data_IF_274267167076
#
_entry.id   IF_274267167076
#
_cell.length_a   1.000
_cell.length_b   1.000
_cell.length_c   1.000
_cell.angle_alpha   90.00
_cell.angle_beta   90.00
_cell.angle_gamma   90.00
#
_symmetry.space_group_name_H-M   'P 1'
#
loop_
_entity.id
_entity.type
_entity.pdbx_description
1 polymer ?
#
# COMPACT_ATOMS: atom_id res chain seq x y z
N UNK A 1 3.04 -57.64 -76.96
CA UNK A 1 3.91 -58.87 -77.21
C UNK A 1 3.42 -59.89 -77.56
N UNK A 2 4.25 -60.81 -78.41
CA UNK A 2 3.59 -61.93 -78.86
C UNK A 2 2.97 -63.06 -78.13
N UNK A 3 1.75 -62.95 -78.86
CA UNK A 3 1.13 -64.20 -77.65
C UNK A 3 2.05 -65.38 -76.76
N UNK A 4 1.79 -65.97 -75.84
CA UNK A 4 2.52 -66.92 -75.09
C UNK A 4 4.41 -67.08 -75.16
N UNK A 5 4.63 -65.92 -75.76
CA UNK A 5 5.97 -65.18 -75.52
C UNK A 5 6.48 -65.11 -73.87
N UNK A 6 7.84 -65.63 -73.40
CA UNK A 6 8.40 -65.44 -72.77
C UNK A 6 8.28 -63.89 -71.97
N UNK A 7 8.81 -62.84 -72.63
CA UNK A 7 8.54 -61.26 -72.50
C UNK A 7 7.26 -61.48 -72.02
N UNK A 8 6.35 -61.39 -72.31
CA UNK A 8 4.87 -61.78 -72.19
C UNK A 8 4.53 -61.73 -70.84
N UNK A 9 5.21 -62.84 -70.59
CA UNK A 9 5.05 -63.72 -69.66
C UNK A 9 5.43 -63.16 -68.04
N UNK A 10 6.90 -62.63 -68.42
CA UNK A 10 7.81 -61.43 -67.15
C UNK A 10 7.19 -60.69 -67.51
N UNK A 11 6.53 -59.93 -67.94
CA UNK A 11 5.69 -58.61 -68.10
C UNK A 11 4.43 -58.45 -67.13
N UNK A 12 3.48 -59.60 -67.19
CA UNK A 12 2.38 -60.01 -66.83
C UNK A 12 2.71 -60.07 -64.93
N UNK A 13 3.94 -60.90 -64.58
CA UNK A 13 4.20 -61.66 -63.53
C UNK A 13 5.09 -60.19 -62.87
N UNK A 14 5.28 -59.36 -63.52
CA UNK A 14 6.00 -58.13 -62.89
C UNK A 14 4.58 -56.80 -63.16
N UNK A 15 3.66 -56.90 -63.22
CA UNK A 15 2.14 -56.76 -63.19
C UNK A 15 1.60 -57.19 -62.28
N UNK A 16 1.24 -58.29 -61.98
CA UNK A 16 0.71 -59.12 -60.77
C UNK A 16 1.46 -58.80 -59.47
N UNK A 17 2.72 -58.68 -59.63
CA UNK A 17 3.51 -58.44 -58.19
C UNK A 17 2.71 -57.04 -57.49
N UNK A 18 2.95 -56.25 -58.77
CA UNK A 18 2.91 -54.44 -58.30
C UNK A 18 1.92 -54.43 -58.20
N UNK A 19 0.42 -55.00 -58.60
CA UNK A 19 -1.16 -55.03 -58.15
C UNK A 19 -1.31 -55.54 -57.29
N UNK A 20 -0.57 -56.63 -56.73
CA UNK A 20 -0.37 -57.48 -55.45
C UNK A 20 0.05 -56.26 -54.45
N UNK A 21 0.78 -55.90 -54.11
CA UNK A 21 1.56 -54.75 -53.78
C UNK A 21 0.82 -53.61 -53.44
N UNK A 22 0.37 -53.20 -54.37
CA UNK A 22 -0.63 -51.89 -54.05
C UNK A 22 -2.34 -52.72 -53.60
N UNK A 23 -2.45 -53.29 -53.68
CA UNK A 23 -3.75 -54.29 -52.87
C UNK A 23 -3.49 -54.20 -51.82
N UNK A 24 -2.04 -54.68 -51.04
CA UNK A 24 -2.04 -54.77 -49.88
C UNK A 24 -1.55 -53.42 -49.03
N UNK A 25 -0.64 -52.45 -49.71
CA UNK A 25 -0.84 -51.01 -49.30
C UNK A 25 -2.45 -50.43 -49.08
N UNK A 26 -3.11 -50.60 -50.13
CA UNK A 26 -4.31 -49.96 -49.88
C UNK A 26 -5.24 -50.58 -48.71
N UNK A 27 -5.10 -51.97 -48.25
CA UNK A 27 -5.89 -52.99 -47.41
C UNK A 27 -5.02 -52.15 -45.76
N UNK A 28 -3.61 -52.05 -45.83
CA UNK A 28 -3.23 -51.44 -44.65
C UNK A 28 -3.69 -50.00 -44.14
N UNK A 29 -3.50 -49.06 -45.46
CA UNK A 29 -4.12 -47.77 -45.33
C UNK A 29 -5.72 -47.74 -44.75
N UNK A 30 -6.57 -49.12 -45.25
CA UNK A 30 -7.83 -49.28 -44.56
C UNK A 30 -8.15 -48.93 -43.36
N UNK A 31 -7.27 -50.25 -42.94
CA UNK A 31 -6.83 -50.38 -41.82
C UNK A 31 -6.67 -49.66 -40.55
N UNK A 32 -5.21 -48.63 -40.91
CA UNK A 32 -4.94 -47.69 -40.34
C UNK A 32 -6.32 -46.96 -39.84
N UNK A 33 -6.79 -46.29 -41.27
CA UNK A 33 -7.87 -45.63 -41.06
C UNK A 33 -9.01 -45.96 -40.20
N UNK A 34 -9.61 -47.23 -40.19
CA UNK A 34 -10.47 -47.55 -39.19
C UNK A 34 -9.82 -47.45 -37.20
N UNK A 35 -8.38 -48.18 -37.04
CA UNK A 35 -8.42 -47.80 -36.00
C UNK A 35 -7.91 -46.60 -35.70
N UNK A 36 -7.62 -45.35 -36.41
CA UNK A 36 -7.64 -43.63 -36.40
C UNK A 36 -9.33 -43.47 -35.72
N UNK A 37 -10.26 -43.87 -36.64
CA UNK A 37 -11.48 -43.94 -36.12
C UNK A 37 -12.20 -44.04 -34.54
N UNK A 38 -11.46 -45.51 -34.40
CA UNK A 38 -11.60 -46.25 -33.34
C UNK A 38 -11.53 -45.40 -31.75
N UNK A 39 -9.77 -44.94 -32.04
CA UNK A 39 -9.05 -44.17 -31.04
C UNK A 39 -10.08 -42.62 -30.90
N UNK A 40 -10.17 -42.37 -32.41
CA UNK A 40 -10.96 -40.86 -31.91
C UNK A 40 -11.82 -41.27 -31.15
N UNK A 41 -13.03 -42.08 -32.00
CA UNK A 41 -14.08 -42.26 -31.03
C UNK A 41 -13.93 -42.75 -29.50
N UNK A 42 -13.38 -43.63 -29.36
CA UNK A 42 -12.93 -43.97 -27.99
C UNK A 42 -12.59 -42.76 -27.18
N UNK A 43 -11.53 -41.72 -27.56
CA UNK A 43 -11.05 -41.01 -26.41
C UNK A 43 -12.47 -39.55 -26.43
N UNK A 44 -13.42 -39.60 -27.91
CA UNK A 44 -14.72 -39.26 -27.60
C UNK A 44 -15.76 -39.28 -26.53
N UNK A 45 -15.40 -40.61 -26.35
CA UNK A 45 -16.94 -41.37 -25.49
C UNK A 45 -17.79 -42.01 -26.57
N UNK A 46 -17.44 -41.86 -27.59
CA UNK A 46 -18.34 -42.27 -28.30
C UNK A 46 -18.42 -43.55 -29.30
N UNK A 47 -19.47 -44.49 -29.90
CA UNK A 47 -19.20 -45.39 -30.45
C UNK A 47 -18.87 -45.37 -32.19
N UNK A 48 -17.86 -46.20 -32.06
CA UNK A 48 -17.31 -45.85 -33.45
C UNK A 48 -18.09 -45.85 -34.94
N UNK A 49 -19.65 -46.63 -34.55
CA UNK A 49 -20.95 -47.10 -35.50
C UNK A 49 -20.57 -48.08 -36.43
N UNK A 50 -20.99 -48.16 -37.39
CA UNK A 50 -20.18 -49.36 -38.42
C UNK A 50 -19.52 -49.19 -39.33
N UNK A 51 -19.12 -49.99 -39.30
CA UNK A 51 -17.34 -50.12 -39.54
C UNK A 51 -17.26 -51.12 -41.05
N UNK A 52 -16.95 -50.64 -42.27
CA UNK A 52 -16.94 -51.03 -43.02
C UNK A 52 -15.97 -52.40 -43.20
N UNK A 53 -16.36 -53.77 -43.77
CA UNK A 53 -15.30 -54.95 -43.85
C UNK A 53 -14.13 -54.15 -44.39
N UNK A 54 -12.85 -54.81 -43.92
CA UNK A 54 -11.77 -54.70 -44.25
C UNK A 54 -10.93 -55.30 -45.27
N UNK A 55 -11.38 -56.87 -45.30
CA UNK A 55 -11.52 -57.67 -45.95
C UNK A 55 -11.42 -57.48 -47.77
N UNK A 56 -12.12 -56.65 -47.97
CA UNK A 56 -12.43 -55.87 -49.53
C UNK A 56 -11.65 -54.78 -49.61
N UNK A 57 -11.29 -54.32 -50.73
CA UNK A 57 -11.07 -53.11 -50.85
C UNK A 57 -12.18 -52.08 -51.37
N UNK A 58 -12.34 -51.07 -50.47
CA UNK A 58 -13.26 -50.05 -50.40
C UNK A 58 -13.76 -49.52 -51.62
N UNK A 59 -14.81 -48.93 -52.45
CA UNK A 59 -15.03 -47.71 -52.81
C UNK A 59 -14.41 -46.74 -52.86
N UNK A 60 -14.96 -46.09 -53.97
CA UNK A 60 -14.28 -44.58 -53.22
C UNK A 60 -15.01 -44.04 -53.00
N UNK A 61 -16.11 -44.10 -53.15
CA UNK A 61 -17.46 -43.82 -51.87
C UNK A 61 -17.54 -43.85 -50.44
N UNK A 62 -17.43 -44.93 -50.33
CA UNK A 62 -17.19 -46.11 -48.89
C UNK A 62 -15.75 -45.10 -48.26
N UNK A 63 -14.73 -45.31 -48.89
CA UNK A 63 -13.73 -44.70 -48.67
C UNK A 63 -13.42 -42.90 -47.87
N UNK A 64 -14.68 -42.50 -49.12
CA UNK A 64 -14.65 -40.96 -48.94
C UNK A 64 -15.49 -40.26 -47.34
N UNK A 65 -16.64 -41.40 -47.89
CA UNK A 65 -17.21 -41.21 -46.38
C UNK A 65 -16.18 -40.91 -45.24
N UNK A 66 -15.80 -42.40 -44.62
CA UNK A 66 -14.75 -42.81 -43.90
C UNK A 66 -13.85 -41.95 -43.43
N UNK A 67 -13.08 -41.08 -44.35
CA UNK A 67 -12.10 -40.26 -44.29
C UNK A 67 -12.95 -38.94 -43.80
N UNK A 68 -13.80 -38.70 -44.69
CA UNK A 68 -14.66 -37.03 -43.69
C UNK A 68 -15.37 -37.29 -42.45
N UNK A 69 -15.31 -38.97 -41.97
CA UNK A 69 -16.05 -39.03 -40.38
C UNK A 69 -14.46 -39.19 -39.90
N UNK A 70 -13.55 -39.26 -40.14
CA UNK A 70 -12.19 -39.21 -39.58
C UNK A 70 -12.26 -37.48 -39.09
N UNK A 71 -12.08 -36.86 -40.45
CA UNK A 71 -11.62 -35.70 -40.46
C UNK A 71 -12.78 -34.53 -38.90
N UNK A 72 -13.83 -35.04 -39.17
CA UNK A 72 -15.18 -34.54 -38.57
C UNK A 72 -14.84 -35.13 -36.67
N UNK A 73 -14.75 -36.02 -36.83
CA UNK A 73 -14.36 -36.43 -35.47
C UNK A 73 -13.13 -36.10 -34.40
N UNK A 74 -11.79 -35.96 -35.23
CA UNK A 74 -10.52 -35.43 -35.15
C UNK A 74 -10.57 -33.77 -34.48
N UNK A 75 -11.54 -33.08 -35.65
CA UNK A 75 -11.85 -31.81 -35.46
C UNK A 75 -12.68 -31.64 -33.85
N UNK A 76 -13.32 -32.81 -33.94
CA UNK A 76 -14.11 -32.28 -32.49
C UNK A 76 -13.49 -32.59 -31.06
N UNK A 77 -12.31 -33.55 -31.13
CA UNK A 77 -11.75 -33.97 -30.36
C UNK A 77 -10.66 -33.32 -30.35
N UNK A 78 -9.83 -32.70 -31.14
CA UNK A 78 -8.93 -31.17 -30.68
C UNK A 78 -9.53 -30.05 -30.25
N UNK A 79 -10.61 -29.78 -30.24
CA UNK A 79 -11.68 -29.42 -29.80
C UNK A 79 -12.15 -29.09 -28.74
N UNK A 80 -12.32 -30.15 -28.18
CA UNK A 80 -12.35 -30.43 -26.77
C UNK A 80 -10.94 -30.80 -25.95
N UNK A 81 -10.15 -30.92 -26.24
CA UNK A 81 -8.86 -31.04 -26.01
C UNK A 81 -8.12 -29.66 -25.65
N UNK A 82 -8.46 -28.46 -26.83
CA UNK A 82 -8.29 -27.30 -26.91
C UNK A 82 -8.89 -26.48 -26.10
N UNK A 83 -9.96 -26.76 -25.42
CA UNK A 83 -11.30 -25.77 -25.03
C UNK A 83 -10.47 -26.53 -23.18
N UNK A 84 -10.20 -27.58 -23.01
CA UNK A 84 -9.85 -28.46 -21.69
C UNK A 84 -8.62 -27.96 -21.46
N UNK A 85 -7.76 -27.68 -22.20
CA UNK A 85 -6.07 -27.18 -22.13
C UNK A 85 -6.43 -25.70 -21.57
N UNK A 86 -7.39 -24.63 -22.66
CA UNK A 86 -7.36 -23.31 -21.74
C UNK A 86 -7.93 -23.33 -20.64
N UNK A 87 -8.62 -24.35 -20.19
CA UNK A 87 -9.61 -23.95 -18.81
C UNK A 87 -8.77 -24.76 -17.97
N UNK A 88 -7.67 -25.81 -17.96
CA UNK A 88 -6.71 -25.81 -17.32
C UNK A 88 -5.13 -24.70 -16.88
N UNK A 89 -4.81 -24.48 -17.94
CA UNK A 89 -4.44 -23.24 -17.73
C UNK A 89 -4.88 -22.01 -17.09
N UNK A 90 -6.26 -21.22 -17.07
CA UNK A 90 -7.05 -20.75 -16.29
C UNK A 90 -6.76 -20.79 -15.09
N UNK A 91 -7.39 -21.91 -14.70
CA UNK A 91 -7.27 -22.15 -13.56
C UNK A 91 -6.28 -22.44 -12.79
N UNK A 92 -5.03 -22.95 -12.92
CA UNK A 92 -3.68 -22.68 -12.85
C UNK A 92 -2.90 -21.56 -12.52
N UNK A 93 -3.75 -20.85 -13.39
CA UNK A 93 -3.06 -18.82 -13.27
C UNK A 93 -4.04 -18.13 -12.28
N UNK A 94 -5.23 -18.39 -12.21
CA UNK A 94 -5.97 -18.11 -11.25
C UNK A 94 -5.35 -18.77 -9.55
N UNK A 95 -5.87 -19.98 -9.34
CA UNK A 95 -5.30 -20.29 -8.05
C UNK A 95 -3.58 -19.98 -7.72
N UNK A 96 -2.87 -20.02 -8.53
CA UNK A 96 -1.35 -18.73 -8.63
C UNK A 96 -1.31 -17.65 -7.82
N UNK A 97 -2.20 -17.03 -8.84
CA UNK A 97 -2.48 -15.55 -8.65
C UNK A 97 -3.06 -15.15 -7.56
N UNK A 98 -4.19 -15.66 -7.10
CA UNK A 98 -4.99 -16.05 -5.49
C UNK A 98 -4.22 -16.22 -4.48
N UNK A 99 -3.03 -17.12 -4.73
CA UNK A 99 -1.93 -17.84 -3.71
C UNK A 99 -3.27 -18.63 -2.44
N UNK A 100 -3.94 -18.95 -3.09
CA UNK A 100 -5.02 -20.02 -2.26
C UNK A 100 -5.25 -21.42 -3.01
N UNK A 101 -5.46 -22.50 -2.47
CA UNK A 101 -5.55 -23.74 -3.03
C UNK A 101 -7.25 -24.03 -3.15
N UNK A 102 -7.49 -24.56 -4.45
CA UNK A 102 -8.96 -24.90 -4.62
C UNK A 102 -9.27 -25.81 -3.56
N UNK A 103 -10.63 -25.38 -3.11
CA UNK A 103 -11.59 -25.53 -2.11
C UNK A 103 -12.06 -27.44 -2.96
N UNK A 104 -12.52 -26.71 -3.95
CA UNK A 104 -13.29 -28.13 -4.24
C UNK A 104 -12.51 -29.31 -5.41
N UNK A 105 -12.97 -30.30 -4.51
CA UNK A 105 -12.01 -31.75 -4.90
C UNK A 105 -12.21 -31.61 -6.54
N UNK A 106 -13.04 -31.62 -7.69
CA UNK A 106 -13.09 -31.54 -8.91
C UNK A 106 -11.86 -30.44 -9.47
N UNK A 107 -11.92 -29.35 -9.26
CA UNK A 107 -11.04 -28.42 -9.48
C UNK A 107 -9.60 -28.95 -8.92
N UNK A 108 -9.49 -29.20 -8.12
CA UNK A 108 -8.47 -30.08 -8.08
C UNK A 108 -7.75 -31.25 -8.68
N UNK A 109 -8.73 -32.41 -9.18
CA UNK A 109 -8.23 -32.62 -9.87
C UNK A 109 -7.96 -31.89 -11.23
N UNK A 110 -8.81 -31.32 -11.97
CA UNK A 110 -8.69 -30.46 -13.24
C UNK A 110 -7.39 -29.87 -13.55
N UNK A 111 -7.02 -29.14 -12.38
CA UNK A 111 -5.43 -28.41 -12.34
C UNK A 111 -4.48 -29.26 -12.75
N UNK A 112 -4.53 -30.35 -12.17
CA UNK A 112 -3.35 -31.78 -12.14
C UNK A 112 -3.63 -32.51 -13.31
N UNK A 113 -4.75 -32.50 -13.93
CA UNK A 113 -4.94 -33.81 -14.99
C UNK A 113 -4.09 -34.14 -16.22
N UNK A 114 -3.58 -35.03 -16.55
CA UNK A 114 -2.75 -35.46 -17.53
C UNK A 114 -3.68 -35.28 -18.90
N UNK A 115 -3.86 -34.09 -20.02
CA UNK A 115 -4.79 -33.98 -20.95
C UNK A 115 -4.04 -34.51 -21.88
N UNK A 116 -2.83 -34.58 -22.13
CA UNK A 116 -2.16 -34.90 -23.10
C UNK A 116 -1.98 -36.97 -23.47
N UNK A 117 -2.46 -36.97 -22.37
CA UNK A 117 -2.59 -38.82 -22.13
C UNK A 117 -3.86 -39.60 -23.05
N UNK A 118 -2.94 -40.44 -24.26
CA UNK A 118 -3.83 -41.20 -25.15
C UNK A 118 -4.85 -41.45 -24.76
N UNK A 119 -5.35 -42.14 -23.78
CA UNK A 119 -6.45 -42.71 -22.87
C UNK A 119 -7.14 -42.04 -22.54
N UNK A 120 -6.90 -40.40 -23.07
CA UNK A 120 -7.46 -39.70 -21.92
C UNK A 120 -8.99 -39.98 -23.07
N UNK A 121 -10.45 -40.26 -22.21
CA UNK A 121 -11.36 -39.56 -22.45
C UNK A 121 -11.94 -38.29 -22.68
N UNK A 122 -12.48 -37.07 -23.22
CA UNK A 122 -13.16 -36.02 -23.10
C UNK A 122 -14.23 -36.35 -23.62
N UNK A 123 -15.33 -36.88 -23.10
CA UNK A 123 -16.95 -37.24 -23.24
C UNK A 123 -17.52 -36.09 -22.84
N UNK A 124 -18.85 -36.35 -22.95
CA UNK A 124 -19.73 -35.01 -22.76
C UNK A 124 -20.02 -34.71 -21.40
N UNK A 125 -19.91 -35.57 -20.14
CA UNK A 125 -19.62 -35.39 -18.63
C UNK A 125 -18.86 -34.70 -18.49
N UNK A 126 -17.24 -35.50 -18.92
CA UNK A 126 -15.95 -34.63 -18.43
C UNK A 126 -16.18 -32.96 -18.82
N UNK A 127 -16.84 -33.16 -19.84
CA UNK A 127 -16.20 -31.51 -20.68
C UNK A 127 -17.40 -30.66 -19.57
N UNK A 128 -18.37 -31.23 -19.75
CA UNK A 128 -19.41 -30.50 -18.99
C UNK A 128 -19.04 -29.98 -17.17
N UNK A 129 -18.46 -31.21 -16.61
CA UNK A 129 -17.98 -31.37 -15.07
C UNK A 129 -16.71 -30.24 -15.28
N UNK A 130 -15.91 -29.97 -16.61
CA UNK A 130 -14.74 -29.27 -16.18
C UNK A 130 -15.15 -28.10 -16.40
N UNK A 131 -16.23 -27.60 -17.32
CA UNK A 131 -16.65 -26.39 -17.69
C UNK A 131 -17.44 -25.83 -16.67
N UNK A 132 -18.15 -26.54 -15.66
CA UNK A 132 -18.68 -26.35 -14.17
C UNK A 132 -17.40 -25.45 -13.45
N UNK A 133 -16.54 -26.93 -13.28
CA UNK A 133 -15.86 -26.50 -12.56
C UNK A 133 -14.55 -24.89 -12.40
N UNK A 134 -14.38 -24.77 -14.32
CA UNK A 134 -14.03 -23.47 -14.52
C UNK A 134 -14.72 -22.12 -14.34
N UNK A 135 -16.12 -22.54 -14.62
CA UNK A 135 -17.04 -21.53 -14.39
C UNK A 135 -17.21 -21.43 -13.03
N UNK A 136 -17.25 -21.90 -11.76
CA UNK A 136 -17.02 -21.81 -10.45
C UNK A 136 -15.81 -21.34 -9.85
N UNK A 137 -14.78 -21.57 -10.33
CA UNK A 137 -13.42 -20.90 -10.38
C UNK A 137 -12.99 -19.57 -10.94
N UNK A 138 -13.77 -19.70 -12.02
CA UNK A 138 -14.32 -17.95 -12.62
C UNK A 138 -14.41 -16.75 -11.63
N UNK A 139 -16.02 -17.69 -11.12
CA UNK A 139 -16.60 -16.58 -10.73
C UNK A 139 -15.56 -16.13 -8.87
N UNK A 140 -15.35 -16.85 -8.32
CA UNK A 140 -14.30 -17.05 -7.23
C UNK A 140 -13.43 -16.29 -7.84
N UNK A 141 -12.60 -16.10 -8.86
CA UNK A 141 -11.71 -15.16 -9.36
C UNK A 141 -11.24 -13.50 -9.37
N UNK A 142 -13.03 -13.63 -10.00
CA UNK A 142 -13.29 -12.00 -10.36
C UNK A 142 -13.63 -11.76 -9.22
N UNK A 143 -14.38 -12.18 -7.96
CA UNK A 143 -14.49 -11.47 -6.53
C UNK A 143 -13.35 -11.17 -6.42
N UNK A 144 -12.03 -12.45 -6.26
CA UNK A 144 -11.06 -12.39 -5.64
C UNK A 144 -10.25 -10.70 -6.17
N UNK A 145 -11.05 -10.38 -7.86
CA UNK A 145 -10.36 -9.28 -8.48
C UNK A 145 -10.60 -7.83 -7.85
N UNK A 146 -11.67 -7.95 -7.87
CA UNK A 146 -12.83 -7.01 -7.50
C UNK A 146 -12.29 -6.53 -5.69
N UNK A 147 -12.19 -7.36 -4.66
CA UNK A 147 -11.32 -7.57 -3.59
C UNK A 147 -10.31 -7.05 -3.41
N UNK A 148 -9.62 -7.57 -4.39
CA UNK A 148 -7.83 -7.16 -4.55
C UNK A 148 -7.69 -5.89 -4.73
N UNK A 149 -8.37 -5.20 -5.89
CA UNK A 149 -7.97 -4.13 -6.32
C UNK A 149 -8.83 -3.10 -5.83
N UNK A 150 -10.03 -3.05 -4.82
CA UNK A 150 -10.56 -2.57 -3.76
C UNK A 150 -9.61 -2.68 -2.58
N UNK A 151 -8.91 -3.52 -1.89
CA UNK A 151 -7.91 -3.65 -1.05
C UNK A 151 -6.65 -2.62 -1.05
N UNK A 152 -6.18 -3.08 -2.89
CA UNK A 152 -4.98 -2.53 -3.03
C UNK A 152 -5.14 -0.93 -3.46
N UNK A 153 -6.14 -0.04 -3.36
CA UNK A 153 -6.71 1.06 -3.90
C UNK A 153 -6.52 1.78 -2.54
N UNK A 154 -7.12 0.94 -1.37
CA UNK A 154 -7.26 1.96 -0.26
C UNK A 154 -6.25 1.75 0.35
N UNK A 155 -5.13 0.33 0.59
CA UNK A 155 -3.71 0.58 1.20
C UNK A 155 -2.91 1.48 0.28
N UNK A 156 -3.00 1.81 -1.18
CA UNK A 156 -1.72 2.74 -1.60
C UNK A 156 -2.76 4.48 -1.03
N UNK A 157 -3.59 4.65 -1.47
CA UNK A 157 -4.16 5.80 -0.54
C UNK A 157 -3.77 5.96 0.99
N UNK A 158 -3.85 5.25 1.78
CA UNK A 158 -3.28 5.24 3.34
C UNK A 158 -1.55 5.10 3.66
N UNK A 159 -0.88 4.43 2.20
CA UNK A 159 0.52 4.30 1.81
C UNK A 159 0.98 5.57 1.68
N UNK A 160 0.17 6.47 0.54
CA UNK A 160 0.81 8.02 0.25
C UNK A 160 0.49 8.87 1.14
N UNK A 161 -0.53 8.76 2.08
CA UNK A 161 -0.55 9.10 3.54
C UNK A 161 0.28 9.00 4.60
N UNK A 162 0.59 7.90 4.78
CA UNK A 162 2.08 7.61 5.38
C UNK A 162 3.04 7.87 4.98
N UNK A 163 4.15 8.09 3.60
CA UNK A 163 5.07 8.53 2.78
C UNK A 163 4.92 9.93 3.72
N UNK A 164 3.88 11.01 3.28
CA UNK A 164 4.39 12.24 3.33
C UNK A 164 4.25 12.85 5.22
N UNK A 165 3.33 12.02 5.93
CA UNK A 165 3.42 11.82 7.44
C UNK A 165 4.35 11.20 7.64
N UNK A 166 5.55 10.41 7.49
CA UNK A 166 6.86 10.02 7.47
C UNK A 166 7.95 10.56 7.07
N UNK A 167 7.77 11.70 6.15
CA UNK A 167 8.68 12.31 5.18
C UNK A 167 9.42 11.41 4.13
N UNK A 168 8.97 10.37 3.56
CA UNK A 168 9.67 9.44 2.89
C UNK A 168 9.97 10.12 1.42
N UNK A 169 11.20 9.39 0.90
CA UNK A 169 11.51 10.50 -0.23
C UNK A 169 10.85 9.90 -1.12
N UNK A 170 10.35 10.76 -2.05
CA UNK A 170 10.21 10.22 -3.69
C UNK A 170 10.86 8.95 -4.22
N UNK A 171 12.36 9.23 -4.11
CA UNK A 171 12.98 7.92 -4.50
C UNK A 171 12.60 6.49 -3.98
N UNK A 172 12.24 6.43 -2.67
CA UNK A 172 11.49 5.29 -1.98
C UNK A 172 10.47 4.67 -1.90
N UNK A 173 9.66 5.70 -2.89
CA UNK A 173 8.12 5.58 -2.86
C UNK A 173 7.83 4.66 -4.48
N UNK A 174 8.45 2.82 -4.37
CA UNK A 174 8.72 1.84 -5.24
C UNK A 174 7.26 1.75 -5.67
N UNK A 175 6.24 1.59 -4.79
CA UNK A 175 4.78 0.86 -5.63
C UNK A 175 4.10 0.92 -6.63
N UNK A 176 3.65 0.47 -7.47
CA UNK A 176 3.01 1.04 -8.31
C UNK A 176 1.33 1.52 -7.92
N UNK A 177 0.96 2.59 -8.38
CA UNK A 177 -0.34 3.22 -7.97
C UNK A 177 -1.89 2.70 -8.42
N UNK A 178 -1.52 1.31 -9.51
CA UNK A 178 -3.04 0.69 -9.60
C UNK A 178 -2.56 -0.90 -9.48
N UNK A 179 -3.27 -1.40 -9.27
CA UNK A 179 -3.69 -3.40 -9.34
C UNK A 179 -3.55 -3.41 -10.69
N UNK A 180 -3.22 -3.94 -11.46
CA UNK A 180 -3.04 -4.66 -12.71
C UNK A 180 -3.57 -6.52 -12.33
N UNK A 181 -4.68 -6.47 -12.85
CA UNK A 181 -5.01 -8.11 -12.49
C UNK A 181 -4.42 -9.12 -13.02
N UNK A 182 -3.81 -8.93 -14.44
CA UNK A 182 -2.95 -9.64 -15.35
C UNK A 182 -1.57 -10.05 -14.71
N UNK A 183 -0.91 -9.06 -13.77
CA UNK A 183 0.76 -9.48 -13.35
C UNK A 183 0.39 -9.08 -11.86
N UNK A 184 -0.46 -8.60 -11.24
CA UNK A 184 -0.82 -8.44 -9.78
C UNK A 184 -1.02 -10.17 -9.14
N UNK A 185 -0.15 -10.16 -8.25
CA UNK A 185 -0.84 -11.82 -7.12
C UNK A 185 -1.02 -11.07 -5.82
N UNK A 186 -1.47 -12.00 -4.79
CA UNK A 186 -2.08 -12.11 -3.59
C UNK A 186 -0.69 -11.64 -2.81
N UNK A 187 0.52 -11.80 -2.88
CA UNK A 187 2.23 -11.50 -2.61
C UNK A 187 2.36 -10.28 -2.93
N UNK A 188 1.72 -9.55 -3.84
CA UNK A 188 1.94 -8.36 -4.13
C UNK A 188 0.98 -7.06 -2.97
N UNK A 189 0.00 -7.91 -2.93
CA UNK A 189 -0.88 -7.34 -2.05
C UNK A 189 -0.85 -7.22 -0.83
N UNK A 190 -0.71 -8.37 -0.32
CA UNK A 190 0.39 -8.37 0.65
C UNK A 190 2.12 -7.67 1.54
N UNK A 191 2.92 -7.51 0.09
CA UNK A 191 3.87 -6.50 0.37
C UNK A 191 3.40 -5.29 0.83
N UNK A 192 2.32 -5.01 -0.05
CA UNK A 192 1.96 -3.86 0.13
C UNK A 192 1.58 -2.79 0.98
N UNK A 193 0.34 -3.95 2.25
CA UNK A 193 -0.14 -3.75 3.18
C UNK A 193 0.59 -4.54 4.47
N UNK A 194 2.00 -5.08 4.50
CA UNK A 194 3.24 -5.28 5.18
C UNK A 194 3.86 -3.71 5.24
N UNK A 195 4.05 -3.15 4.18
CA UNK A 195 4.79 -1.46 4.22
C UNK A 195 3.90 -0.69 4.74
N UNK A 196 2.67 -0.83 4.49
CA UNK A 196 1.50 0.25 5.26
C UNK A 196 1.27 0.24 6.54
N UNK A 197 1.89 -1.24 7.23
CA UNK A 197 1.49 -1.62 8.87
C UNK A 197 3.06 -1.22 9.13
N UNK A 198 4.32 -1.43 8.89
CA UNK A 198 5.68 -1.19 9.02
C UNK A 198 5.48 0.56 9.02
N UNK A 199 4.77 1.52 8.02
CA UNK A 199 5.06 2.98 8.10
C UNK A 199 3.73 3.17 9.43
N UNK A 200 2.52 2.88 9.50
CA UNK A 200 1.65 3.02 10.17
C UNK A 200 2.43 2.55 11.69
N UNK A 201 3.13 1.42 12.32
CA UNK A 201 4.17 1.28 13.43
C UNK A 201 5.00 2.46 13.82
N UNK A 202 5.84 2.54 12.91
CA UNK A 202 6.50 3.52 12.67
C UNK A 202 6.29 5.31 12.93
N UNK A 203 5.33 5.61 12.37
CA UNK A 203 4.11 6.68 12.42
C UNK A 203 3.72 6.85 13.99
N UNK A 204 3.52 5.76 14.76
CA UNK A 204 2.71 5.12 16.20
C UNK A 204 3.99 5.75 17.28
N UNK A 205 5.01 5.09 16.87
CA UNK A 205 6.02 5.00 17.71
C UNK A 205 6.61 6.87 17.99
N UNK A 206 6.44 7.58 16.91
CA UNK A 206 6.63 8.77 16.70
C UNK A 206 5.69 9.95 17.18
N UNK A 207 4.67 9.40 17.22
CA UNK A 207 3.59 10.18 17.73
C UNK A 207 4.07 11.02 19.40
N UNK A 208 4.15 10.48 20.16
CA UNK A 208 4.88 11.18 21.07
C UNK A 208 5.81 11.88 21.12
N UNK A 209 7.00 11.96 20.02
CA UNK A 209 8.38 13.29 20.27
C UNK A 209 6.82 13.86 19.14
N UNK A 210 6.40 14.12 18.37
CA UNK A 210 5.53 14.89 17.23
C UNK A 210 4.70 15.29 18.22
N UNK A 211 3.99 15.21 19.69
CA UNK A 211 3.06 15.54 20.54
C UNK A 211 4.09 16.61 21.22
N UNK A 212 5.18 16.33 21.70
CA UNK A 212 6.31 17.39 22.67
C UNK A 212 7.02 18.15 21.61
N UNK A 213 7.17 17.81 20.33
CA UNK A 213 7.61 19.01 19.43
C UNK A 213 6.09 19.76 19.35
N UNK A 214 4.91 19.74 18.96
CA UNK A 214 4.11 20.62 18.24
C UNK A 214 3.77 21.18 20.14
N UNK A 215 3.59 20.65 21.09
CA UNK A 215 3.05 21.25 22.53
C UNK A 215 4.69 22.26 22.88
N UNK A 216 5.87 22.16 22.63
CA UNK A 216 6.83 22.99 22.41
C UNK A 216 6.83 24.36 21.36
N UNK A 217 6.50 24.14 20.61
CA UNK A 217 6.25 24.96 19.08
C UNK A 217 4.85 25.74 19.63
N UNK A 218 4.02 25.21 19.77
CA UNK A 218 2.84 26.31 20.33
C UNK A 218 2.84 27.49 21.64
N UNK A 219 3.58 26.66 22.77
CA UNK A 219 4.02 27.44 23.73
C UNK A 219 5.21 28.54 23.45
N UNK A 220 6.22 28.29 22.38
CA UNK A 220 7.32 28.92 21.50
C UNK A 220 6.85 30.25 21.36
N UNK A 221 5.12 29.48 20.07
CA UNK A 221 4.50 30.64 19.33
C UNK A 221 3.87 31.66 20.46
N UNK A 222 3.41 31.02 21.29
CA UNK A 222 2.87 31.97 22.58
C UNK A 222 3.81 32.98 23.33
N UNK A 223 4.45 33.04 23.46
CA UNK A 223 6.01 33.48 24.28
C UNK A 223 6.30 34.68 23.07
N UNK A 224 6.30 33.96 21.74
CA UNK A 224 6.91 35.12 20.38
C UNK A 224 5.33 36.27 20.51
N UNK A 225 4.72 35.42 20.37
CA UNK A 225 2.84 36.65 20.73
C UNK A 225 3.20 37.17 21.89
N UNK A 226 3.01 36.96 23.07
CA UNK A 226 3.35 37.94 24.41
C UNK A 226 4.35 38.98 24.29
N UNK A 227 5.80 38.73 23.57
CA UNK A 227 6.92 39.40 23.61
C UNK A 227 6.76 40.76 22.75
N UNK A 228 5.70 40.65 21.47
CA UNK A 228 5.50 41.28 20.44
C UNK A 228 4.76 42.43 20.83
N UNK A 229 3.54 41.52 21.36
CA UNK A 229 2.26 42.73 21.82
C UNK A 229 2.93 43.63 23.10
N UNK A 230 3.72 42.94 24.08
CA UNK A 230 4.96 43.40 25.04
C UNK A 230 5.62 45.10 24.64
N UNK A 231 5.87 45.46 23.16
CA UNK A 231 6.32 46.25 22.41
C UNK A 231 5.52 47.75 22.04
N UNK A 232 4.07 47.02 22.97
CA UNK A 232 2.70 47.88 22.38
C UNK A 232 2.57 48.71 23.69
N UNK A 233 2.51 50.20 23.42
CA UNK A 233 2.04 51.20 24.97
C UNK A 233 0.71 50.62 25.25
N UNK A 234 -0.22 50.53 24.19
CA UNK A 234 -1.63 49.94 24.54
C UNK A 234 -1.62 49.11 25.59
N UNK A 235 -0.72 48.14 25.78
CA UNK A 235 -0.36 46.69 26.64
C UNK A 235 -0.83 46.76 27.96
N UNK A 236 0.00 48.42 28.75
CA UNK A 236 0.17 48.45 29.59
C UNK A 236 -1.54 49.03 29.96
N UNK A 237 -2.83 49.20 29.41
CA UNK A 237 -4.25 48.97 30.31
C UNK A 237 -4.45 48.09 30.51
N UNK A 238 -4.76 47.71 31.89
CA UNK A 238 -4.99 46.44 32.13
C UNK A 238 -6.33 47.22 32.77
N UNK A 239 -7.38 47.35 31.90
CA UNK A 239 -8.91 47.02 32.07
C UNK A 239 -9.36 45.10 32.43
N UNK A 240 -9.69 45.23 33.50
CA UNK A 240 -10.40 43.93 34.07
C UNK A 240 -9.25 43.14 34.52
N UNK A 241 -8.26 42.92 34.85
CA UNK A 241 -7.38 42.20 35.61
C UNK A 241 -6.71 41.34 34.22
N UNK A 242 -6.64 41.54 33.00
CA UNK A 242 -6.24 40.86 31.60
C UNK A 242 -4.87 40.82 31.82
N UNK A 243 -4.05 41.64 32.34
CA UNK A 243 -2.46 42.12 32.48
C UNK A 243 -1.98 40.39 32.73
N UNK A 244 -2.74 40.97 34.51
CA UNK A 244 -2.39 39.83 35.69
C UNK A 244 -2.30 38.28 34.79
N UNK A 245 -3.63 38.24 33.87
CA UNK A 245 -3.47 36.88 33.56
C UNK A 245 -2.24 36.17 32.61
N UNK A 246 -1.63 37.31 31.53
CA UNK A 246 -1.11 37.51 30.42
C UNK A 246 0.30 37.11 31.43
N UNK A 247 0.71 37.85 32.37
CA UNK A 247 1.84 37.72 32.71
C UNK A 247 1.87 36.41 33.88
N UNK A 248 0.53 36.26 34.05
CA UNK A 248 0.67 34.55 35.21
C UNK A 248 1.32 33.38 33.90
N UNK A 249 0.61 33.50 32.56
CA UNK A 249 0.88 32.43 31.44
C UNK A 249 2.65 32.91 30.93
N UNK A 250 2.79 34.16 30.50
CA UNK A 250 4.09 34.34 30.14
C UNK A 250 5.35 33.71 31.46
N UNK A 251 4.95 33.49 33.07
CA UNK A 251 5.69 33.16 33.45
C UNK A 251 5.83 31.58 33.90
N UNK A 252 4.16 30.92 33.06
CA UNK A 252 4.34 29.42 32.79
C UNK A 252 5.29 29.62 31.84
N UNK A 253 4.53 29.63 30.49
CA UNK A 253 5.52 29.46 29.38
C UNK A 253 7.26 29.41 29.81
N UNK A 254 7.37 30.53 30.64
CA UNK A 254 9.00 30.76 30.58
C UNK A 254 9.24 29.52 31.32
N UNK A 255 8.84 28.84 32.24
CA UNK A 255 9.00 27.82 33.15
C UNK A 255 8.86 26.46 32.21
N UNK A 256 7.67 26.62 31.44
CA UNK A 256 7.39 24.86 31.29
C UNK A 256 7.60 24.76 29.48
N UNK A 257 8.51 26.10 28.66
CA UNK A 257 9.13 25.61 27.54
C UNK A 257 10.42 24.93 27.64
N UNK A 258 11.34 24.98 28.70
CA UNK A 258 12.16 24.15 28.55
C UNK A 258 12.06 22.52 29.10
N UNK A 259 10.87 22.32 30.38
CA UNK A 259 10.78 21.31 30.58
C UNK A 259 10.10 20.28 29.31
N UNK A 260 9.13 20.99 28.63
CA UNK A 260 8.91 20.04 27.37
C UNK A 260 10.21 19.74 26.33
N UNK A 261 11.09 21.01 26.88
CA UNK A 261 12.51 20.84 25.50
C UNK A 261 13.21 19.48 25.98
N UNK A 262 13.32 19.69 27.63
CA UNK A 262 13.86 18.06 27.95
C UNK A 262 13.02 16.74 27.98
N UNK A 263 11.31 16.49 28.36
CA UNK A 263 10.33 15.74 27.86
C UNK A 263 10.78 15.37 26.85
N UNK A 264 11.17 16.56 25.54
CA UNK A 264 11.15 16.21 23.98
C UNK A 264 12.65 15.42 23.42
N UNK A 265 13.77 15.59 24.25
CA UNK A 265 15.01 15.14 24.35
C UNK A 265 14.77 13.53 24.90
N UNK A 266 14.57 13.30 25.79
CA UNK A 266 14.03 11.99 26.54
C UNK A 266 13.42 11.36 25.69
N UNK A 267 12.45 11.44 24.84
CA UNK A 267 11.07 11.15 24.29
C UNK A 267 12.11 10.60 22.65
N UNK A 268 13.22 11.51 22.31
CA UNK A 268 13.70 11.29 21.11
C UNK A 268 14.83 10.04 21.58
N UNK A 269 15.71 10.75 23.04
CA UNK A 269 16.68 9.15 22.95
C UNK A 269 16.18 7.59 23.05
N UNK A 270 14.69 7.75 24.03
CA UNK A 270 14.29 6.26 24.24
C UNK A 270 13.56 5.91 22.49
N UNK A 271 13.66 6.65 21.57
CA UNK A 271 13.13 6.21 20.22
C UNK A 271 14.25 5.58 19.62
N UNK A 272 15.61 6.79 19.69
CA UNK A 272 16.61 6.37 19.24
C UNK A 272 17.20 5.26 19.64
N UNK A 273 16.96 4.55 21.13
CA UNK A 273 17.59 3.56 21.82
C UNK A 273 17.42 1.99 21.25
N UNK A 274 16.18 2.27 20.55
CA UNK A 274 14.94 1.03 20.20
C UNK A 274 15.68 0.98 18.68
N UNK A 275 16.01 1.86 17.78
CA UNK A 275 15.81 1.97 16.33
C UNK A 275 17.70 2.50 15.85
N UNK A 276 17.64 1.88 14.62
CA UNK A 276 18.97 2.19 14.40
C UNK A 276 19.10 3.44 13.74
N UNK A 277 21.02 3.96 13.71
CA UNK A 277 20.98 5.55 13.62
C UNK A 277 20.42 6.16 11.99
N UNK A 278 20.11 5.30 10.88
CA UNK A 278 19.08 5.78 9.82
C UNK A 278 17.90 5.49 10.08
N UNK A 279 17.51 5.22 10.93
CA UNK A 279 16.04 5.26 11.29
C UNK A 279 15.64 6.82 12.20
N UNK A 280 16.70 7.46 12.52
CA UNK A 280 16.39 8.91 13.24
C UNK A 280 15.30 9.85 12.70
N UNK A 281 14.71 10.49 13.66
CA UNK A 281 13.32 11.34 12.95
C UNK A 281 14.12 12.37 12.74
N UNK A 282 13.45 12.63 11.47
CA UNK A 282 14.45 13.64 10.83
C UNK A 282 12.98 14.50 10.43
N UNK A 283 13.26 15.99 10.91
CA UNK A 283 12.17 16.88 10.73
C UNK A 283 12.85 18.35 9.57
N UNK A 284 11.90 18.14 8.49
CA UNK A 284 13.16 19.55 7.21
C UNK A 284 14.56 19.04 7.42
N UNK A 285 14.78 17.57 7.13
CA UNK A 285 16.31 17.37 7.13
C UNK A 285 17.23 17.70 8.42
N UNK A 286 16.05 17.49 10.10
CA UNK A 286 17.03 17.71 11.45
C UNK A 286 16.46 17.41 12.30
N UNK A 287 17.21 16.82 13.31
CA UNK A 287 16.62 16.10 14.24
C UNK A 287 15.44 16.80 15.03
N UNK A 288 14.60 16.50 15.89
CA UNK A 288 13.70 17.40 16.19
C UNK A 288 14.06 18.25 17.06
N UNK A 289 15.30 17.95 18.36
CA UNK A 289 15.99 19.13 18.88
C UNK A 289 16.99 19.56 18.36
N UNK A 290 17.43 19.87 17.09
CA UNK A 290 18.26 20.60 16.18
C UNK A 290 17.42 21.26 15.70
N UNK A 291 16.08 20.84 15.22
CA UNK A 291 15.07 21.81 14.72
C UNK A 291 14.79 22.72 15.55
N UNK A 292 14.55 22.46 16.37
CA UNK A 292 14.04 23.91 17.89
C UNK A 292 15.22 24.41 18.71
N UNK A 293 16.59 23.85 18.18
CA UNK A 293 17.55 24.70 18.41
C UNK A 293 17.64 25.82 17.51
N UNK A 294 17.33 25.71 15.99
CA UNK A 294 17.11 26.61 15.13
C UNK A 294 16.24 27.60 15.24
N UNK A 295 15.11 27.09 15.37
CA UNK A 295 13.91 28.57 15.53
C UNK A 295 14.48 29.40 17.11
N UNK A 296 14.63 28.88 17.89
CA UNK A 296 15.57 29.73 18.92
C UNK A 296 16.37 30.57 18.44
N UNK A 297 17.30 29.97 17.72
CA UNK A 297 18.80 30.87 17.03
C UNK A 297 18.15 31.97 15.94
N UNK A 298 17.28 31.33 15.58
CA UNK A 298 16.71 32.28 14.23
C UNK A 298 16.14 33.72 15.21
N UNK A 299 15.10 33.32 15.91
CA UNK A 299 14.05 34.10 16.98
C UNK A 299 15.45 35.47 17.06
N UNK A 300 16.70 34.61 18.33
CA UNK A 300 17.50 35.59 18.64
C UNK A 300 17.98 36.44 17.65
N UNK A 301 18.21 36.02 16.51
CA UNK A 301 19.09 36.63 15.12
C UNK A 301 17.73 37.99 14.74
N UNK A 302 17.00 37.27 14.91
CA UNK A 302 15.90 38.53 14.59
C UNK A 302 16.20 39.44 15.44
N UNK A 303 15.53 39.54 16.87
CA UNK A 303 15.56 40.32 17.87
C UNK A 303 17.10 40.81 18.22
N UNK A 304 18.06 40.66 17.72
CA UNK A 304 19.25 41.29 17.94
C UNK A 304 18.86 42.44 16.65
N UNK A 305 18.57 42.10 15.21
CA UNK A 305 18.91 42.96 13.84
C UNK A 305 17.82 43.88 14.43
N UNK A 306 16.64 43.53 15.00
CA UNK A 306 15.37 44.96 15.63
C UNK A 306 16.24 45.61 16.44
N UNK A 307 16.89 45.13 17.45
CA UNK A 307 17.65 45.74 18.60
C UNK A 307 19.21 47.05 17.79
N UNK A 308 19.38 46.41 16.66
CA UNK A 308 20.63 47.25 16.04
C UNK A 308 19.60 48.25 15.11
N UNK A 309 18.89 47.85 14.94
CA UNK A 309 17.81 48.99 13.88
C UNK A 309 17.12 49.84 15.11
N UNK A 310 16.97 49.86 15.91
CA UNK A 310 16.19 50.58 17.14
C UNK A 310 17.49 51.42 17.37
N UNK A 311 18.47 51.30 17.72
CA UNK A 311 19.56 51.80 17.89
C UNK A 311 20.07 52.90 17.36
N UNK A 312 19.97 51.95 15.47
CA UNK A 312 20.30 53.03 14.44
C UNK A 312 19.38 54.36 14.19
N UNK A 313 17.92 53.72 15.16
CA UNK A 313 17.21 55.12 14.28
C UNK A 313 16.98 56.15 15.29
N UNK A 314 17.36 55.64 16.38
CA UNK A 314 17.65 56.19 17.82
C UNK A 314 19.19 57.38 17.71
N UNK A 315 19.98 56.87 17.06
CA UNK A 315 21.28 57.43 17.00
C UNK A 315 21.10 58.38 15.50
N UNK A 316 20.28 58.46 14.36
CA UNK A 316 20.26 59.05 13.48
C UNK A 316 18.77 60.55 13.77
N UNK A 317 18.90 60.23 14.84
CA UNK A 317 17.62 61.19 15.20
C UNK A 317 18.50 62.02 16.39
N UNK A 318 19.25 63.27 15.83
CA UNK A 318 19.58 64.61 16.75
C UNK A 318 20.49 65.02 17.81
N UNK A 319 22.07 65.09 17.81
CA UNK A 319 22.43 65.89 19.29
C UNK A 319 21.00 66.59 19.84
N UNK A 320 21.14 66.22 20.86
CA UNK A 320 20.72 66.71 22.11
C UNK A 320 21.63 66.50 23.50
N UNK A 321 22.41 66.90 23.78
CA UNK A 321 22.89 66.50 25.56
C UNK A 321 22.01 67.16 26.35
N UNK A 322 21.28 66.12 26.91
CA UNK A 322 20.60 66.11 28.26
C UNK A 322 21.90 66.18 28.98
N UNK A 323 22.03 67.80 29.73
CA UNK A 323 22.89 68.72 30.54
C UNK A 323 21.65 68.15 31.78
N UNK A 324 22.31 67.19 33.06
CA UNK A 324 21.37 66.96 34.03
C UNK A 324 21.70 68.41 35.20
N UNK A 325 20.06 69.06 35.48
CA UNK A 325 20.25 70.09 35.66
C UNK A 325 20.84 70.54 37.25
N UNK A 326 21.67 71.36 37.66
CA UNK A 326 22.67 71.15 38.70
C UNK A 326 21.95 71.66 39.99
N UNK A 327 22.44 70.56 40.70
CA UNK A 327 21.55 70.99 42.63
C UNK A 327 22.01 72.50 42.76
N UNK A 328 20.98 73.37 43.18
CA UNK A 328 21.22 74.59 43.76
C UNK A 328 21.04 74.07 45.43
N UNK A 329 22.44 74.83 46.12
CA UNK A 329 22.74 74.74 47.06
C UNK A 329 21.14 75.41 48.27
N UNK A 330 21.06 74.33 48.87
CA UNK A 330 20.66 74.92 50.36
C UNK A 330 21.04 74.60 51.57
N UNK A 331 21.74 75.75 52.04
CA UNK A 331 22.89 75.61 53.51
C UNK A 331 21.55 75.67 54.17
N UNK A 332 22.48 74.92 55.75
CA UNK A 332 21.88 74.32 57.19
C UNK A 332 20.11 74.57 57.36
N UNK A 333 20.61 73.19 57.53
CA UNK A 333 20.12 72.86 59.56
C UNK A 333 19.83 71.83 59.27
N UNK A 334 20.41 70.71 60.44
CA UNK A 334 19.18 69.67 61.14
C UNK A 334 19.57 68.58 60.80
N UNK A 335 20.79 67.50 61.70
CA UNK A 335 20.78 66.33 62.27
C UNK A 335 20.03 65.20 62.01
N UNK A 336 20.70 64.23 61.94
CA UNK A 336 20.61 62.75 61.92
C UNK A 336 20.04 62.58 63.11
N UNK A 337 19.07 61.32 63.33
CA UNK A 337 20.00 60.17 64.30
C UNK A 337 19.70 58.77 63.70
N UNK A 338 20.09 58.30 63.94
CA UNK A 338 20.58 56.50 63.66
C UNK A 338 19.07 56.12 64.39
N UNK A 339 18.18 55.29 64.59
CA UNK A 339 18.33 53.99 65.25
C UNK A 339 17.27 53.36 64.91
N UNK A 340 17.54 51.55 65.14
CA UNK A 340 16.61 50.32 65.18
C UNK A 340 15.58 50.83 65.76
N UNK A 341 14.26 50.07 65.23
CA UNK A 341 13.38 48.69 66.07
C UNK A 341 13.13 48.19 65.20
N UNK A 342 12.91 46.45 65.59
CA UNK A 342 12.04 45.25 64.75
C UNK A 342 10.84 45.51 65.49
N UNK A 343 9.64 45.04 65.50
CA UNK A 343 8.77 43.85 66.11
C UNK A 343 7.34 43.42 65.08
N UNK A 344 7.40 42.65 64.00
CA UNK A 344 6.33 41.54 64.88
C UNK A 344 5.18 41.66 64.96
N UNK A 345 4.35 41.06 63.68
CA UNK A 345 2.76 41.08 63.70
C UNK A 345 2.29 39.26 64.03
N UNK A 346 1.27 39.68 64.95
CA UNK A 346 0.87 38.37 65.63
C UNK A 346 -0.38 37.64 64.84
N UNK A 347 -0.37 36.32 65.66
CA UNK A 347 -1.85 35.45 64.97
C UNK A 347 -2.90 36.07 65.05
N UNK A 348 -4.11 35.22 64.87
CA UNK A 348 -4.17 34.24 63.96
C UNK A 348 -6.27 34.18 63.85
N UNK A 349 -6.64 33.01 63.06
CA UNK A 349 -7.52 32.45 63.15
C UNK A 349 -9.32 33.38 62.71
N UNK A 350 -9.48 33.06 61.72
CA UNK A 350 -10.56 31.42 61.19
C UNK A 350 -11.97 31.90 61.52
N UNK A 351 -12.96 31.03 60.79
CA UNK A 351 -13.68 30.34 59.78
C UNK A 351 -14.24 30.20 59.89
N UNK A 352 -15.43 30.67 58.50
CA UNK A 352 -16.22 29.72 58.02
C UNK A 352 -16.72 29.69 56.40
N UNK A 353 -16.95 27.98 56.46
CA UNK A 353 -17.66 27.44 54.84
C UNK A 353 -18.73 27.18 54.80
N UNK A 354 -19.17 26.79 53.39
CA UNK A 354 -19.41 26.99 52.39
C UNK A 354 -20.67 27.02 51.54
N UNK A 355 -21.08 27.27 50.51
CA UNK A 355 -22.50 27.07 49.57
C UNK A 355 -22.31 26.47 48.69
N UNK A 356 -22.85 25.54 47.61
CA UNK A 356 -22.70 24.88 46.96
C UNK A 356 -24.14 25.39 45.75
N UNK A 357 -24.25 25.27 44.65
CA UNK A 357 -25.18 24.70 43.42
C UNK A 357 -24.45 25.06 41.87
N UNK A 358 -24.22 23.62 41.38
CA UNK A 358 -25.23 23.59 40.19
C UNK A 358 -25.58 23.73 38.88
N UNK A 359 -25.66 23.39 37.84
CA UNK A 359 -25.88 23.71 36.94
C UNK A 359 -25.14 22.69 35.70
N UNK A 360 -25.76 22.25 35.38
CA UNK A 360 -26.99 21.86 34.34
C UNK A 360 -26.91 21.69 32.99
N UNK A 361 -26.89 20.79 32.23
CA UNK A 361 -27.17 20.93 30.67
C UNK A 361 -28.32 21.79 30.14
N UNK A 362 -27.86 22.02 28.43
CA UNK A 362 -28.61 22.37 27.27
C UNK A 362 -27.47 22.97 26.38
N UNK A 363 -27.50 21.35 25.46
CA UNK A 363 -28.93 22.01 24.18
C UNK A 363 -28.36 22.17 23.14
N UNK A 364 -27.70 21.26 22.14
CA UNK A 364 -27.50 21.63 20.73
C UNK A 364 -28.99 22.05 20.36
N UNK A 365 -28.80 23.06 19.22
CA UNK A 365 -29.73 23.09 18.29
C UNK A 365 -29.19 23.42 16.49
N UNK A 366 -30.25 23.14 15.74
CA UNK A 366 -30.55 22.47 14.86
C UNK A 366 -29.20 21.92 13.51
#
# INVERSE_FOLDING_TARGET
>A
YRPESVGLYRALDKERTRLTALREDRLNGQRQMVEEMRNITMRLGQEAGEIPDQEKIWDDETLSRLQERVIESSRELSERMGRASQWQTDLQRWYHQMGKAPVSEATKTFIDIALDDQERVFDVSFMDEFKDAHRSARIEYNEWIEQAQFDYTEAMVKLEELWDLCHVAESERRFAHTFNPSTNTAADLEKLLQEVDKLSRFYEERLNVYAKLKEWKDLWAEKVEYESHANDKNSYKNRGGQLQVALQRQKYIATHLPIVLKELKAEVEKYNAKREPHEAILIDGQTPCEHVEWIMEEYRAQKELDRMRKKQATCGGLNQVKITPKKRNADGFFASPATSSKFAKTHSHGRIPPHSNRFVELGTPT
#
